data_IF_341110762391
#
_entry.id   IF_341110762391
#
_cell.length_a   1.000
_cell.length_b   1.000
_cell.length_c   1.000
_cell.angle_alpha   90.00
_cell.angle_beta   90.00
_cell.angle_gamma   90.00
#
_symmetry.space_group_name_H-M   'P 1'
#
loop_
_entity.id
_entity.type
_entity.pdbx_description
1 polymer ?
#
# COMPACT_ATOMS: atom_id res chain seq x y z
N UNK A 1 -32.24 -20.99 -7.83
CA UNK A 1 -30.59 -20.18 -7.44
C UNK A 1 -29.94 -20.31 -8.42
N UNK A 2 -29.83 -19.03 -9.35
CA UNK A 2 -28.90 -19.70 -10.60
C UNK A 2 -27.60 -18.69 -9.72
N UNK A 3 -26.65 -19.74 -10.24
CA UNK A 3 -25.30 -19.72 -9.97
C UNK A 3 -24.64 -18.91 -10.73
N UNK A 4 -24.00 -17.70 -10.19
CA UNK A 4 -23.34 -17.07 -11.32
C UNK A 4 -21.90 -16.91 -10.86
N UNK A 5 -21.35 -17.69 -11.82
CA UNK A 5 -19.83 -17.95 -11.57
C UNK A 5 -19.12 -16.71 -12.38
N UNK A 6 -18.78 -15.31 -12.04
CA UNK A 6 -18.70 -14.34 -12.16
C UNK A 6 -17.57 -13.94 -11.04
N UNK A 7 -15.87 -14.30 -11.03
CA UNK A 7 -14.97 -13.63 -10.32
C UNK A 7 -14.44 -11.77 -10.00
N UNK A 8 -15.35 -11.31 -9.48
CA UNK A 8 -15.60 -9.83 -9.28
C UNK A 8 -14.43 -9.34 -8.53
N UNK A 9 -13.20 -9.89 -9.00
CA UNK A 9 -12.04 -9.53 -8.25
C UNK A 9 -11.32 -8.22 -8.49
N UNK A 10 -10.51 -7.62 -7.88
CA UNK A 10 -9.83 -6.66 -7.80
C UNK A 10 -8.39 -6.47 -8.88
N UNK A 11 -7.68 -5.53 -9.29
CA UNK A 11 -6.63 -5.21 -9.55
C UNK A 11 -5.61 -4.23 -9.38
N UNK A 12 -4.79 -4.48 -10.01
CA UNK A 12 -3.75 -3.16 -9.67
C UNK A 12 -3.62 -2.95 -8.32
N UNK A 13 -3.37 -3.55 -7.50
CA UNK A 13 -3.03 -3.27 -5.79
C UNK A 13 -1.77 -2.75 -5.88
N UNK A 14 -2.13 -1.28 -5.21
CA UNK A 14 -0.42 -0.59 -5.02
C UNK A 14 -0.42 -0.02 -3.44
N UNK A 15 0.64 0.25 -2.79
CA UNK A 15 0.85 0.70 -1.41
C UNK A 15 1.63 1.66 -1.62
N UNK A 16 1.60 2.90 -1.55
CA UNK A 16 2.05 4.10 -1.12
C UNK A 16 2.52 4.43 0.29
N UNK A 17 3.51 3.95 0.84
CA UNK A 17 4.08 3.99 2.15
C UNK A 17 4.09 5.82 2.34
N UNK A 18 4.10 5.68 4.06
CA UNK A 18 4.88 7.12 4.55
C UNK A 18 5.94 6.76 5.13
N UNK A 19 7.00 7.29 4.73
CA UNK A 19 8.36 7.18 5.25
C UNK A 19 8.70 6.71 6.54
N UNK A 20 7.78 6.16 7.03
CA UNK A 20 7.79 5.25 8.91
C UNK A 20 8.83 4.66 8.70
N UNK A 21 9.84 4.69 9.44
CA UNK A 21 10.56 3.65 10.30
C UNK A 21 10.32 1.98 9.82
N UNK A 22 11.59 1.25 8.94
CA UNK A 22 11.49 -0.22 8.63
C UNK A 22 10.59 -1.12 8.72
N UNK A 23 9.77 -0.94 10.60
CA UNK A 23 9.39 -1.91 11.08
C UNK A 23 7.99 -1.80 11.00
N UNK A 24 7.47 0.05 10.68
CA UNK A 24 6.33 0.36 10.67
C UNK A 24 5.28 0.58 9.69
N UNK A 25 4.21 0.33 9.34
CA UNK A 25 3.25 0.33 7.69
C UNK A 25 2.40 1.64 8.39
N UNK A 26 2.45 2.18 7.35
CA UNK A 26 1.48 3.41 7.37
C UNK A 26 1.13 4.17 5.84
N UNK A 27 0.16 4.70 5.78
CA UNK A 27 0.19 5.35 4.42
C UNK A 27 -0.75 4.83 3.36
N UNK A 28 -1.34 4.85 2.12
CA UNK A 28 -2.49 4.19 1.33
C UNK A 28 -2.11 3.31 -0.01
N UNK A 29 -3.36 2.95 0.84
CA UNK A 29 -3.38 1.30 -0.03
C UNK A 29 -4.73 1.47 -1.29
N UNK A 30 -4.63 1.16 -2.60
CA UNK A 30 -4.85 1.43 -3.53
C UNK A 30 -5.22 0.17 -4.36
N UNK A 31 -6.39 -0.11 -5.20
CA UNK A 31 -6.96 -0.87 -5.88
C UNK A 31 -7.74 -0.05 -7.14
N UNK A 32 -7.60 -1.08 -8.32
CA UNK A 32 -8.81 -0.94 -9.60
C UNK A 32 -9.91 -1.72 -8.97
N UNK A 33 -11.27 -1.20 -9.45
CA UNK A 33 -12.43 -1.56 -8.77
C UNK A 33 -12.34 -3.75 -10.21
N UNK A 34 -13.29 -4.30 -10.09
CA UNK A 34 -13.44 -5.16 -10.79
C UNK A 34 -14.72 -4.60 -11.93
N UNK A 35 -14.34 -4.89 -13.52
CA UNK A 35 -15.33 -4.28 -14.60
C UNK A 35 -17.43 -4.73 -13.93
N UNK A 36 -17.14 -5.65 -13.54
CA UNK A 36 -18.18 -5.63 -12.68
C UNK A 36 -18.91 -6.05 -11.20
N UNK A 37 -19.02 -4.47 -10.95
CA UNK A 37 -19.58 -4.29 -9.44
C UNK A 37 -20.84 -4.94 -9.31
N UNK A 38 -21.48 -5.32 -10.09
CA UNK A 38 -23.02 -5.43 -9.29
C UNK A 38 -23.38 -6.04 -8.53
N UNK A 39 -22.41 -6.87 -7.98
CA UNK A 39 -22.72 -7.81 -6.61
C UNK A 39 -21.89 -7.13 -5.49
N UNK A 40 -20.51 -6.50 -5.76
CA UNK A 40 -19.32 -5.60 -5.06
C UNK A 40 -20.54 -4.45 -4.08
N UNK A 41 -20.27 -4.80 -2.69
CA UNK A 41 -20.80 -4.23 -1.81
C UNK A 41 -19.68 -3.23 -1.48
N UNK A 42 -19.01 -4.21 -0.61
CA UNK A 42 -17.67 -3.64 -0.16
C UNK A 42 -16.55 -4.15 -0.64
N UNK A 43 -14.88 -3.73 -0.33
CA UNK A 43 -13.68 -4.75 0.06
C UNK A 43 -13.44 -4.78 1.68
N UNK A 44 -12.98 -5.88 1.48
CA UNK A 44 -12.48 -6.00 2.86
C UNK A 44 -10.73 -6.37 2.62
N UNK A 45 -9.87 -5.45 3.35
CA UNK A 45 -7.98 -5.48 3.65
C UNK A 45 -7.56 -5.86 4.54
N UNK A 46 -6.55 -7.09 4.39
CA UNK A 46 -5.76 -7.80 5.63
C UNK A 46 -4.39 -7.77 5.19
N UNK A 47 -3.39 -7.94 6.42
CA UNK A 47 -2.50 -7.83 6.39
C UNK A 47 -2.27 -9.47 6.35
N UNK A 48 -1.47 -10.04 5.12
CA UNK A 48 -1.31 -11.53 5.36
C UNK A 48 -0.24 -12.43 5.06
N UNK A 49 0.31 -13.83 5.83
CA UNK A 49 1.56 -14.02 5.46
C UNK A 49 1.86 -14.41 4.04
N UNK A 50 0.97 -14.34 3.45
CA UNK A 50 0.95 -14.94 1.79
C UNK A 50 -0.17 -14.31 0.86
N UNK A 51 -0.01 -14.08 -0.16
CA UNK A 51 -0.78 -13.41 -1.06
C UNK A 51 -2.32 -14.25 -1.77
N UNK A 52 -1.83 -15.51 -0.67
CA UNK A 52 -3.54 -16.06 -0.97
C UNK A 52 -4.19 -15.51 0.34
N UNK A 53 -3.90 -14.95 1.42
CA UNK A 53 -4.56 -14.46 2.66
C UNK A 53 -4.36 -15.63 3.55
N UNK A 54 -3.36 -16.19 3.83
CA UNK A 54 -2.90 -16.98 4.81
C UNK A 54 -2.95 -15.74 6.28
N UNK A 55 -2.87 -16.46 7.17
CA UNK A 55 -2.91 -15.86 8.88
C UNK A 55 -3.78 -14.63 8.77
N UNK A 56 -4.67 -14.01 7.98
CA UNK A 56 -4.89 -12.61 7.73
C UNK A 56 -5.06 -12.12 8.71
N UNK A 57 -5.07 -10.89 9.40
CA UNK A 57 -5.67 -9.96 9.95
C UNK A 57 -6.43 -8.63 8.98
N UNK A 58 -7.28 -8.05 9.83
CA UNK A 58 -8.48 -7.46 9.11
C UNK A 58 -7.51 -5.88 9.21
N UNK A 59 -7.47 -5.25 8.21
CA UNK A 59 -7.02 -3.68 8.76
C UNK A 59 -8.30 -2.57 8.44
N UNK A 60 -8.73 -1.82 9.40
CA UNK A 60 -9.69 -1.68 9.53
C UNK A 60 -11.10 -2.03 9.39
N UNK A 61 -12.18 -1.45 8.57
CA UNK A 61 -13.30 -2.15 8.31
C UNK A 61 -13.44 -2.18 6.81
N UNK A 62 -15.03 -3.03 6.32
CA UNK A 62 -15.66 -3.09 5.17
C UNK A 62 -15.44 -1.36 4.55
N UNK A 63 -14.50 -1.76 3.43
CA UNK A 63 -14.37 -0.35 2.49
C UNK A 63 -15.50 -0.34 1.35
N UNK A 64 -16.56 0.43 1.50
CA UNK A 64 -17.70 0.62 0.61
C UNK A 64 -17.11 0.64 -0.71
N UNK A 65 -18.33 -0.14 -1.45
CA UNK A 65 -18.05 -0.44 -3.12
C UNK A 65 -18.52 1.27 -3.81
N UNK A 66 -17.81 1.46 -4.99
CA UNK A 66 -17.56 3.05 -4.77
C UNK A 66 -16.13 3.72 -4.62
N UNK A 67 -15.94 3.35 -3.36
CA UNK A 67 -14.36 3.66 -3.02
C UNK A 67 -13.20 2.72 -3.33
N UNK A 68 -11.83 3.05 -2.96
CA UNK A 68 -10.42 2.45 -4.37
C UNK A 68 -9.35 2.41 -3.17
N UNK A 69 -9.60 2.80 -2.04
CA UNK A 69 -8.49 3.30 -1.40
C UNK A 69 -8.75 3.09 0.07
N UNK A 70 -7.71 2.57 1.07
CA UNK A 70 -7.65 2.33 2.44
C UNK A 70 -6.38 3.06 2.82
N UNK A 71 -6.56 4.32 3.75
CA UNK A 71 -5.93 5.09 4.86
C UNK A 71 -5.47 3.90 5.14
N UNK A 72 -4.34 3.62 5.86
CA UNK A 72 -3.27 2.93 6.62
C UNK A 72 -3.22 3.54 7.64
N UNK A 73 -3.69 3.48 8.77
CA UNK A 73 -3.16 4.09 10.13
C UNK A 73 -1.30 4.25 10.35
N UNK A 74 -0.83 5.34 10.47
CA UNK A 74 0.93 5.15 10.51
C UNK A 74 1.04 4.31 11.59
N UNK A 75 2.34 3.73 12.18
CA UNK A 75 2.68 3.01 13.17
C UNK A 75 1.86 1.86 13.50
N UNK A 76 1.22 1.48 12.17
CA UNK A 76 0.64 -0.09 12.39
C UNK A 76 1.42 -1.08 11.72
N UNK A 77 2.20 -1.80 13.24
CA UNK A 77 2.47 -3.50 13.43
C UNK A 77 2.62 -4.44 12.23
N UNK A 78 3.49 -4.41 11.07
CA UNK A 78 3.26 -5.62 10.39
C UNK A 78 3.18 -7.24 10.87
N UNK A 79 3.73 -6.97 12.38
CA UNK A 79 3.25 -8.63 13.40
C UNK A 79 3.73 -9.88 12.87
N UNK A 80 4.87 -9.48 11.75
CA UNK A 80 5.23 -11.04 10.92
C UNK A 80 4.45 -11.38 9.87
N UNK A 81 2.89 -10.53 8.90
CA UNK A 81 2.86 -10.43 8.16
C UNK A 81 3.70 -10.18 6.69
N UNK A 82 3.41 -10.51 5.59
CA UNK A 82 4.57 -10.06 4.27
C UNK A 82 3.81 -9.15 3.52
N UNK A 83 2.37 -9.25 3.05
CA UNK A 83 1.56 -8.85 2.25
C UNK A 83 0.13 -8.05 2.47
N UNK A 84 -0.11 -7.37 2.02
CA UNK A 84 -1.64 -6.97 1.98
C UNK A 84 -2.74 -7.60 0.64
N UNK A 85 -3.84 -8.22 1.20
CA UNK A 85 -4.38 -8.71 0.60
C UNK A 85 -5.79 -8.23 0.74
N UNK A 86 -6.55 -7.78 -0.59
CA UNK A 86 -7.85 -7.00 -0.97
C UNK A 86 -8.89 -8.03 -1.53
N UNK A 87 -9.97 -8.22 -0.78
CA UNK A 87 -11.16 -8.90 -1.16
C UNK A 87 -12.34 -8.57 -1.39
N UNK A 88 -13.27 -8.98 -2.61
CA UNK A 88 -14.18 -7.81 -2.99
C UNK A 88 -15.73 -8.93 -1.59
N UNK A 89 -16.52 -8.73 -1.22
CA UNK A 89 -17.41 -9.01 -0.74
C UNK A 89 -18.61 -8.32 -0.90
N UNK A 90 -20.06 -9.53 -1.63
CA UNK A 90 -21.00 -9.32 -1.75
C UNK A 90 -22.20 -9.45 -0.10
N UNK A 91 -23.17 -9.29 -0.92
CA UNK A 91 -24.54 -9.58 0.15
C UNK A 91 -24.34 -11.20 0.45
N UNK A 92 -23.71 -11.99 -0.56
CA UNK A 92 -23.72 -13.37 0.24
C UNK A 92 -22.63 -13.91 0.79
N UNK A 93 -21.37 -13.13 0.70
CA UNK A 93 -20.19 -13.64 1.10
C UNK A 93 -19.18 -12.88 0.63
N UNK A 94 -17.45 -12.83 1.23
CA UNK A 94 -16.32 -12.41 0.78
C UNK A 94 -15.97 -13.28 -0.48
N UNK A 95 -15.12 -12.90 -1.17
CA UNK A 95 -14.62 -13.81 -1.91
C UNK A 95 -13.43 -14.99 -1.28
N UNK A 96 -13.40 -15.83 -1.90
CA UNK A 96 -13.21 -16.71 -1.73
C UNK A 96 -11.10 -16.56 -2.15
N UNK A 97 -10.54 -16.13 -2.91
CA UNK A 97 -9.81 -15.80 -3.64
C UNK A 97 -9.51 -14.54 -3.58
N UNK A 98 -8.46 -13.72 -3.08
CA UNK A 98 -8.15 -12.04 -2.97
C UNK A 98 -7.01 -11.82 -4.13
N UNK A 99 -6.76 -10.72 -4.08
CA UNK A 99 -5.53 -10.16 -5.17
C UNK A 99 -4.74 -9.42 -4.11
N UNK A 100 -3.20 -10.46 -3.85
CA UNK A 100 -2.21 -9.99 -2.64
C UNK A 100 -1.58 -9.40 -3.90
N UNK A 101 -0.77 -8.30 -2.66
CA UNK A 101 0.62 -7.67 -2.75
C UNK A 101 1.34 -7.37 -1.89
N UNK A 102 2.79 -7.99 -2.11
CA UNK A 102 3.74 -8.28 -1.03
C UNK A 102 4.73 -7.08 -0.47
N UNK A 103 5.14 -6.90 0.80
CA UNK A 103 5.43 -5.30 1.03
C UNK A 103 6.83 -5.11 -0.09
N UNK A 104 6.95 -4.05 -0.68
CA UNK A 104 8.11 -3.89 -1.21
C UNK A 104 9.03 -2.73 -0.06
N UNK A 105 10.03 -3.27 0.57
CA UNK A 105 10.82 -1.86 0.74
C UNK A 105 11.46 -1.20 0.27
N UNK A 106 11.09 -0.38 -0.51
CA UNK A 106 11.72 0.69 -1.15
C UNK A 106 12.66 1.91 -0.62
N UNK A 107 14.01 1.11 0.30
CA UNK A 107 14.36 2.67 0.67
C UNK A 107 15.26 3.01 -0.48
N UNK A 108 14.09 4.35 -0.32
CA UNK A 108 14.86 5.41 -1.57
C UNK A 108 15.80 6.03 -1.18
N UNK A 109 16.71 5.52 -1.33
CA UNK A 109 18.41 5.84 -1.05
C UNK A 109 18.71 7.43 -2.03
N UNK A 110 18.13 8.76 -1.02
CA UNK A 110 18.87 9.62 -1.94
C UNK A 110 20.17 9.77 -2.11
N UNK A 111 20.69 9.75 -3.38
CA UNK A 111 22.27 10.20 -3.48
C UNK A 111 22.08 11.43 -4.15
N UNK A 112 23.58 11.74 -4.41
CA UNK A 112 24.68 12.86 -4.45
C UNK A 112 23.61 14.38 -3.42
N UNK A 113 23.84 14.07 -2.36
CA UNK A 113 24.30 14.86 -0.99
C UNK A 113 25.08 15.56 -1.06
N UNK A 114 25.50 16.84 -1.63
CA UNK A 114 26.75 17.52 -2.13
C UNK A 114 26.09 18.92 -0.90
N UNK A 115 27.35 19.26 -0.37
CA UNK A 115 27.19 20.57 0.04
C UNK A 115 28.17 21.59 -0.27
N UNK A 116 27.80 22.09 -1.16
CA UNK A 116 28.95 23.10 -1.38
C UNK A 116 28.73 24.46 -0.77
N UNK A 117 29.83 24.39 0.25
CA UNK A 117 30.06 25.31 1.24
C UNK A 117 30.41 26.87 0.27
N UNK A 118 29.89 27.62 0.72
CA UNK A 118 30.25 29.04 0.51
C UNK A 118 30.21 30.02 0.84
N UNK A 119 30.17 29.55 2.24
CA UNK A 119 31.15 30.91 3.21
C UNK A 119 32.54 30.78 3.47
N UNK A 120 32.76 31.71 3.30
CA UNK A 120 34.83 31.89 3.49
C UNK A 120 35.08 32.17 4.57
N UNK A 121 34.29 31.80 5.86
CA UNK A 121 34.81 32.32 7.27
C UNK A 121 34.66 31.09 7.94
N UNK A 122 35.85 30.69 8.89
CA UNK A 122 35.91 29.73 9.39
C UNK A 122 34.69 29.49 11.10
N UNK A 123 33.97 28.55 11.14
CA UNK A 123 33.62 28.56 11.90
C UNK A 123 31.16 28.18 11.74
N UNK A 124 31.07 28.76 10.78
CA UNK A 124 29.51 28.79 10.25
C UNK A 124 29.18 27.54 9.72
N UNK A 125 27.61 27.16 9.00
CA UNK A 125 27.47 26.26 8.02
C UNK A 125 26.28 27.58 7.39
N UNK A 126 26.62 27.83 5.89
CA UNK A 126 26.32 28.56 4.95
C UNK A 126 26.07 27.77 3.83
N UNK A 127 24.96 27.88 3.29
CA UNK A 127 24.61 27.00 1.71
C UNK A 127 23.17 26.43 1.70
N UNK A 128 22.87 26.48 0.30
CA UNK A 128 21.98 26.55 -0.29
C UNK A 128 22.02 24.35 -0.32
N UNK A 129 20.99 23.76 0.65
CA UNK A 129 21.03 22.28 0.70
C UNK A 129 19.84 21.70 -0.75
N UNK A 130 20.68 21.11 -1.42
CA UNK A 130 19.84 20.76 -2.71
C UNK A 130 20.46 19.20 -2.87
N UNK A 131 19.36 18.54 -3.04
CA UNK A 131 19.75 16.42 -3.49
C UNK A 131 18.72 16.36 -4.59
N UNK A 132 19.02 16.14 -5.42
CA UNK A 132 18.06 15.34 -6.88
C UNK A 132 17.01 14.38 -6.05
N UNK A 133 15.73 14.41 -6.58
CA UNK A 133 14.78 13.46 -6.08
C UNK A 133 15.32 12.10 -6.70
N UNK A 134 15.00 10.83 -6.15
CA UNK A 134 15.94 9.54 -6.47
C UNK A 134 14.74 9.48 -7.60
N UNK A 135 15.62 8.67 -8.68
CA UNK A 135 15.13 7.94 -9.79
C UNK A 135 13.73 7.96 -9.96
N UNK A 136 12.44 8.16 -10.10
CA UNK A 136 10.95 7.77 -10.35
C UNK A 136 11.41 5.89 -11.55
N UNK A 137 11.23 5.26 -10.63
CA UNK A 137 11.18 3.54 -11.22
C UNK A 137 9.59 3.46 -11.43
N UNK A 138 9.05 4.14 -12.15
CA UNK A 138 7.55 4.00 -13.15
C UNK A 138 8.20 2.56 -14.19
N UNK A 139 8.08 1.53 -13.43
CA UNK A 139 8.11 0.30 -14.31
C UNK A 139 7.12 -0.66 -13.67
#
# INVERSE_FOLDING_TARGET
HRIHDAAASVSGVAYVGQDLDAAQLGGNITWTPPLDMTRVLAYDVYLASSSLGLQRSQIGGDVPAGANLLALPPETPAEGHSHFVVYTKSSLVEQTTPVGLRFSDEIAQASGVGLVDEDLDGGELGGEVRWLPPADDSE
#
